data_IF_716974080961
#
_entry.id   IF_716974080961
#
_cell.length_a   1.000
_cell.length_b   1.000
_cell.length_c   1.000
_cell.angle_alpha   90.00
_cell.angle_beta   90.00
_cell.angle_gamma   90.00
#
_symmetry.space_group_name_H-M   'P 1'
#
loop_
_entity.id
_entity.type
_entity.pdbx_description
1 polymer ?
#
# COMPACT_ATOMS: atom_id res chain seq x y z
N UNK A 1 30.61 -15.43 39.57
CA UNK A 1 29.74 -16.01 38.62
C UNK A 1 28.55 -14.92 38.07
N UNK A 2 28.24 -14.73 36.75
CA UNK A 2 27.44 -14.21 36.40
C UNK A 2 26.24 -12.99 36.77
N UNK A 3 25.86 -12.25 36.04
CA UNK A 3 25.25 -11.78 34.78
C UNK A 3 25.43 -10.43 34.64
N UNK A 4 26.23 -9.72 34.11
CA UNK A 4 25.06 -8.43 32.95
C UNK A 4 25.93 -8.09 32.09
N UNK A 5 25.56 -8.79 31.05
CA UNK A 5 25.84 -8.59 29.95
C UNK A 5 24.30 -9.11 28.92
N UNK A 6 24.41 -7.76 27.56
CA UNK A 6 23.23 -8.16 26.61
C UNK A 6 22.13 -6.89 27.22
N UNK A 7 22.51 -5.55 27.36
CA UNK A 7 21.55 -5.18 26.45
C UNK A 7 22.16 -4.09 25.25
N UNK A 8 23.05 -4.60 24.47
CA UNK A 8 23.66 -3.99 23.28
C UNK A 8 23.83 -4.57 22.34
N UNK A 9 22.57 -5.57 22.04
CA UNK A 9 22.29 -6.28 21.01
C UNK A 9 21.13 -6.17 20.14
N UNK A 10 20.42 -4.84 20.74
CA UNK A 10 19.09 -4.61 19.56
C UNK A 10 19.05 -3.61 18.48
N UNK A 11 20.00 -2.68 18.63
CA UNK A 11 20.57 -1.62 17.68
C UNK A 11 21.11 -2.04 15.79
N UNK A 12 21.00 -3.54 16.12
CA UNK A 12 21.94 -3.90 14.24
C UNK A 12 21.05 -4.79 13.58
N UNK A 13 19.29 -4.39 13.74
CA UNK A 13 18.40 -5.30 12.31
C UNK A 13 17.93 -4.29 12.90
N UNK A 14 18.19 -2.92 11.70
CA UNK A 14 17.06 -1.83 10.68
C UNK A 14 18.02 -1.60 9.71
N UNK A 15 19.10 -1.81 9.26
CA UNK A 15 19.87 -1.62 8.25
C UNK A 15 19.04 -2.35 7.02
N UNK A 16 18.37 -3.12 7.14
CA UNK A 16 17.53 -4.05 5.52
C UNK A 16 16.60 -2.75 4.93
N UNK A 17 15.99 -1.37 5.85
CA UNK A 17 15.18 -0.71 4.90
C UNK A 17 15.49 0.65 5.66
N UNK A 18 16.95 1.30 4.74
CA UNK A 18 16.88 2.47 4.83
C UNK A 18 17.11 2.61 3.93
N UNK A 19 15.79 2.96 3.62
CA UNK A 19 15.55 3.03 2.15
C UNK A 19 16.39 4.59 2.12
N UNK A 20 17.72 4.74 1.16
CA UNK A 20 17.93 5.85 0.98
C UNK A 20 16.94 7.30 0.51
N UNK A 21 16.51 7.96 1.25
CA UNK A 21 15.89 8.68 0.80
C UNK A 21 16.51 9.64 0.21
N UNK A 22 15.51 9.46 -1.31
CA UNK A 22 15.82 10.06 -2.60
C UNK A 22 14.74 11.54 -1.71
N UNK A 23 15.58 13.14 -1.37
CA UNK A 23 14.84 14.22 -1.17
C UNK A 23 13.24 14.68 -1.80
N UNK A 24 12.50 13.52 -2.26
CA UNK A 24 10.97 13.68 -2.81
C UNK A 24 10.69 12.78 -3.05
N UNK A 25 11.21 11.33 -2.47
CA UNK A 25 9.86 10.32 -2.20
C UNK A 25 8.89 10.09 -1.37
N UNK A 26 7.82 9.93 -1.63
CA UNK A 26 6.48 10.02 -0.35
C UNK A 26 6.68 8.41 -0.15
N UNK A 27 6.06 8.27 1.35
CA UNK A 27 6.02 7.27 2.19
C UNK A 27 4.43 6.70 1.87
N UNK A 28 4.63 5.33 2.03
CA UNK A 28 2.89 4.57 1.85
C UNK A 28 1.82 5.58 2.97
N UNK A 29 2.55 6.30 4.05
CA UNK A 29 1.78 6.78 4.43
C UNK A 29 1.34 8.66 4.43
N UNK A 30 2.71 8.92 3.83
CA UNK A 30 3.03 10.06 3.26
C UNK A 30 1.48 10.40 2.35
N UNK A 31 1.35 8.98 1.29
CA UNK A 31 0.85 9.15 -0.22
C UNK A 31 -0.92 8.83 0.78
N UNK A 32 -1.00 7.76 1.97
CA UNK A 32 -2.39 7.55 2.55
C UNK A 32 -2.92 8.96 3.15
N UNK A 33 -2.00 9.68 4.31
CA UNK A 33 -2.50 10.79 4.43
C UNK A 33 -2.82 11.89 3.45
N UNK A 34 -2.26 12.03 2.60
CA UNK A 34 -2.32 13.25 1.00
C UNK A 34 -3.79 12.66 0.31
N UNK A 35 -3.79 11.41 0.32
CA UNK A 35 -5.24 11.24 -0.54
C UNK A 35 -6.46 11.14 0.61
N UNK A 36 -6.00 10.86 1.82
CA UNK A 36 -7.74 11.15 2.85
C UNK A 36 -7.65 12.52 2.44
N UNK A 37 -6.88 13.41 2.74
CA UNK A 37 -7.41 14.60 2.68
C UNK A 37 -7.85 15.42 1.67
N UNK A 38 -7.27 14.85 0.50
CA UNK A 38 -8.15 15.12 -1.06
C UNK A 38 -9.12 14.50 -1.16
N UNK A 39 -9.66 13.28 -0.84
CA UNK A 39 -10.93 12.70 -0.83
C UNK A 39 -11.37 13.52 0.43
N UNK A 40 -11.83 13.83 1.54
CA UNK A 40 -12.14 14.83 2.10
C UNK A 40 -12.69 16.40 1.41
N UNK A 41 -11.65 16.52 0.58
CA UNK A 41 -11.67 18.15 0.40
C UNK A 41 -12.55 17.88 -1.09
N UNK A 42 -12.09 16.72 -1.54
CA UNK A 42 -13.78 16.39 -2.84
C UNK A 42 -15.08 16.49 -2.21
N UNK A 43 -15.58 15.74 -1.26
CA UNK A 43 -16.36 15.74 -0.40
C UNK A 43 -16.98 16.84 0.15
N UNK A 44 -16.11 18.08 0.49
CA UNK A 44 -16.42 19.48 1.10
C UNK A 44 -16.98 20.46 0.28
N UNK A 45 -16.80 19.83 -1.48
CA UNK A 45 -16.96 20.82 -2.45
C UNK A 45 -18.44 21.20 -2.28
N UNK A 46 -19.74 20.52 -1.95
CA UNK A 46 -20.47 20.71 -2.33
C UNK A 46 -21.46 21.59 -0.74
N UNK A 47 -20.27 21.54 0.59
CA UNK A 47 -20.35 22.67 1.85
C UNK A 47 -20.15 24.41 1.05
N UNK A 48 -21.95 24.92 1.10
CA UNK A 48 -21.59 26.13 0.94
C UNK A 48 -20.09 27.15 1.26
N UNK A 49 -19.90 27.67 0.53
CA UNK A 49 -18.67 28.29 0.92
C UNK A 49 -17.46 27.74 0.47
N UNK A 50 -17.32 26.52 0.68
CA UNK A 50 -16.23 25.75 0.67
C UNK A 50 -15.12 26.53 -0.52
N UNK A 51 -14.09 27.10 0.00
CA UNK A 51 -12.98 27.20 -0.74
C UNK A 51 -11.85 26.40 -0.51
N UNK A 52 -11.40 25.68 -1.91
CA UNK A 52 -9.95 25.03 -1.50
C UNK A 52 -8.69 24.94 -0.61
N UNK A 53 -8.43 24.71 0.49
CA UNK A 53 -7.60 25.31 1.41
C UNK A 53 -6.22 24.84 1.17
N UNK A 54 -5.70 26.19 1.12
CA UNK A 54 -3.53 25.96 0.74
C UNK A 54 -3.33 26.69 2.08
N UNK A 55 -2.22 26.04 2.93
CA UNK A 55 -2.12 24.47 2.32
C UNK A 55 -3.08 23.57 2.70
N UNK A 56 -3.09 22.22 1.84
CA UNK A 56 -3.80 21.34 2.70
C UNK A 56 -3.83 20.37 3.39
N UNK A 57 -4.26 20.49 4.70
CA UNK A 57 -4.06 19.83 5.86
C UNK A 57 -5.76 19.70 6.36
N UNK A 58 -5.56 19.13 8.03
CA UNK A 58 -5.90 18.81 9.05
C UNK A 58 -7.19 20.07 9.11
N UNK A 59 -6.62 21.23 9.61
CA UNK A 59 -6.76 22.11 10.02
C UNK A 59 -7.17 23.11 9.33
N UNK A 60 -7.12 23.47 7.94
CA UNK A 60 -7.21 24.30 7.23
C UNK A 60 -8.48 23.81 6.41
N UNK A 61 -8.91 22.30 6.17
CA UNK A 61 -9.71 21.80 5.51
C UNK A 61 -10.88 21.81 6.46
N UNK A 62 -10.29 20.93 7.75
CA UNK A 62 -12.05 21.55 9.05
C UNK A 62 -12.42 22.97 8.71
N UNK A 63 -12.10 23.39 8.17
CA UNK A 63 -12.25 25.05 8.37
C UNK A 63 -13.18 25.34 7.58
N UNK A 64 -12.66 24.76 5.87
CA UNK A 64 -12.91 25.11 4.68
C UNK A 64 -14.58 24.26 4.77
N UNK A 65 -14.07 23.00 5.52
CA UNK A 65 -15.54 22.52 5.44
C UNK A 65 -16.52 22.50 6.15
N UNK A 66 -16.51 23.72 7.23
CA UNK A 66 -17.19 24.53 8.28
C UNK A 66 -17.39 23.06 9.70
N UNK A 67 -16.79 22.39 9.82
CA UNK A 67 -16.24 21.61 10.63
C UNK A 67 -14.89 21.76 11.78
N UNK A 68 -14.61 22.65 12.10
CA UNK A 68 -13.51 23.43 13.29
C UNK A 68 -13.37 22.73 14.43
N UNK A 69 -14.71 22.64 14.81
CA UNK A 69 -14.68 21.53 16.03
C UNK A 69 -14.54 20.03 15.93
N UNK A 70 -14.26 19.83 15.16
CA UNK A 70 -14.08 18.26 14.68
C UNK A 70 -12.77 18.50 14.70
N UNK A 71 -11.70 19.28 14.16
CA UNK A 71 -10.47 19.27 13.55
C UNK A 71 -9.38 18.18 14.31
N UNK A 72 -9.88 17.68 15.64
CA UNK A 72 -8.51 16.94 16.53
C UNK A 72 -9.51 15.37 16.22
N UNK A 73 -10.90 15.61 15.74
CA UNK A 73 -11.17 14.01 15.41
C UNK A 73 -11.07 13.31 13.73
N UNK A 74 -10.43 14.28 13.23
CA UNK A 74 -10.36 14.27 12.06
C UNK A 74 -9.10 13.83 11.88
N UNK A 75 -7.96 14.68 12.73
CA UNK A 75 -6.41 14.38 12.92
C UNK A 75 -6.28 12.65 13.18
N UNK A 76 -7.25 12.53 14.10
CA UNK A 76 -7.26 11.35 15.17
C UNK A 76 -7.15 10.59 13.83
N UNK A 77 -8.19 10.19 13.13
CA UNK A 77 -8.79 9.68 12.19
C UNK A 77 -8.00 9.41 11.57
N UNK A 78 -7.39 10.18 10.78
CA UNK A 78 -5.80 10.31 9.71
C UNK A 78 -4.71 9.20 10.39
N UNK A 79 -4.68 9.75 11.41
CA UNK A 79 -3.43 9.37 12.46
C UNK A 79 -3.73 7.50 12.66
N UNK A 80 -4.92 6.87 12.57
CA UNK A 80 -5.28 5.80 13.04
C UNK A 80 -5.02 4.83 11.79
N UNK A 81 -5.82 5.14 10.60
CA UNK A 81 -5.67 5.14 9.49
C UNK A 81 -4.07 4.74 8.74
N UNK A 82 -3.10 5.72 9.04
CA UNK A 82 -1.91 5.44 8.63
C UNK A 82 -1.39 4.54 9.10
N UNK A 83 -1.26 4.40 10.65
CA UNK A 83 -0.64 3.80 11.59
C UNK A 83 -1.34 2.02 11.10
N UNK A 84 -2.53 1.87 10.77
CA UNK A 84 -2.77 0.51 10.69
C UNK A 84 -2.41 0.15 9.06
N UNK A 85 -2.31 1.13 8.08
CA UNK A 85 -1.05 1.36 6.72
C UNK A 85 -0.23 1.02 6.86
N UNK A 86 0.67 1.23 7.95
CA UNK A 86 2.36 0.34 7.96
C UNK A 86 1.90 -0.65 9.40
N UNK A 87 0.96 -0.67 10.25
CA UNK A 87 0.73 -1.70 10.50
C UNK A 87 0.84 -3.22 9.84
N UNK A 88 0.11 -2.84 9.07
CA UNK A 88 0.07 -4.36 7.83
C UNK A 88 1.50 -4.92 7.64
N UNK A 89 2.52 -4.18 7.34
CA UNK A 89 3.97 -4.82 6.75
C UNK A 89 4.54 -5.91 8.03
N UNK A 90 3.68 -5.29 10.00
CA UNK A 90 4.52 -6.21 10.22
C UNK A 90 2.90 -7.03 10.89
N UNK A 91 2.03 -6.82 11.06
CA UNK A 91 1.47 -7.79 11.29
C UNK A 91 0.85 -9.28 10.01
N UNK A 92 1.31 -8.20 9.22
CA UNK A 92 0.99 -9.42 7.97
C UNK A 92 2.50 -9.64 7.29
N UNK A 93 3.76 -9.76 7.86
CA UNK A 93 5.21 -9.23 7.36
C UNK A 93 5.40 -11.10 6.06
N UNK A 94 4.67 -12.27 6.54
CA UNK A 94 4.47 -13.47 5.05
C UNK A 94 3.47 -13.67 4.75
N UNK A 95 2.35 -13.01 4.89
CA UNK A 95 1.26 -12.99 4.35
C UNK A 95 1.36 -12.54 2.90
N UNK A 96 1.54 -13.10 1.51
CA UNK A 96 1.98 -12.64 0.14
C UNK A 96 0.74 -12.01 -0.16
N UNK A 97 -0.63 -12.39 0.06
CA UNK A 97 -1.26 -11.62 -0.64
C UNK A 97 -1.92 -9.92 0.09
N UNK A 98 -1.15 -9.84 0.98
CA UNK A 98 -1.14 -8.56 2.15
C UNK A 98 -0.27 -7.35 1.09
N UNK A 99 0.55 -8.09 0.47
CA UNK A 99 1.64 -7.40 -0.39
C UNK A 99 1.71 -7.57 -2.02
N UNK A 100 0.81 -8.40 -2.38
CA UNK A 100 1.08 -8.64 -3.88
C UNK A 100 2.33 -9.78 -3.91
N UNK A 101 2.89 -10.45 -3.13
CA UNK A 101 4.50 -11.28 -3.57
C UNK A 101 3.78 -12.54 -4.50
N UNK A 102 4.61 -12.54 -5.28
CA UNK A 102 4.61 -14.33 -6.01
C UNK A 102 2.92 -14.02 -6.36
N UNK A 103 2.65 -13.49 -7.19
CA UNK A 103 1.88 -13.83 -8.11
C UNK A 103 0.57 -13.74 -7.64
N UNK A 104 0.02 -13.81 -6.16
CA UNK A 104 -1.10 -14.07 -5.52
C UNK A 104 -1.75 -12.37 -5.40
N UNK A 105 -2.03 -12.35 -6.99
CA UNK A 105 -2.96 -11.13 -7.33
C UNK A 105 -4.65 -11.33 -6.98
N UNK A 106 -5.05 -12.44 -7.16
CA UNK A 106 -6.57 -12.43 -6.90
C UNK A 106 -6.75 -12.63 -5.78
N UNK A 107 -5.45 -13.14 -4.73
CA UNK A 107 -6.07 -13.19 -3.34
C UNK A 107 -5.98 -11.49 -2.90
N UNK A 108 -5.00 -10.67 -3.34
CA UNK A 108 -5.07 -9.79 -3.11
C UNK A 108 -5.94 -8.90 -3.34
N UNK A 109 -6.64 -8.51 -4.17
CA UNK A 109 -7.46 -8.16 -5.01
C UNK A 109 -9.34 -8.91 -3.95
N UNK A 110 -9.09 -9.75 -3.87
CA UNK A 110 -10.12 -10.45 -2.65
C UNK A 110 -10.33 -9.81 -1.64
N UNK A 111 -9.20 -9.42 -1.09
CA UNK A 111 -8.69 -8.99 0.19
C UNK A 111 -9.13 -7.60 -0.03
N UNK A 112 -8.94 -6.96 -0.75
CA UNK A 112 -9.28 -5.33 -0.78
C UNK A 112 -11.14 -4.97 -1.24
N UNK A 113 -11.34 -6.14 -2.20
CA UNK A 113 -13.03 -6.51 -2.28
C UNK A 113 -13.81 -6.22 -1.54
N UNK A 114 -13.10 -7.86 0.07
CA UNK A 114 -13.75 -8.10 1.12
C UNK A 114 -13.36 -6.51 1.85
N UNK A 115 -12.55 -6.14 2.33
CA UNK A 115 -12.06 -5.15 3.04
C UNK A 115 -13.43 -4.27 2.71
N UNK A 116 -13.56 -3.47 1.34
CA UNK A 116 -14.40 -2.88 1.15
C UNK A 116 -15.52 -3.04 1.88
N UNK A 117 -16.21 -3.95 1.42
CA UNK A 117 -17.92 -4.71 2.08
C UNK A 117 -17.74 -4.80 3.20
N UNK A 118 -16.69 -4.96 4.30
CA UNK A 118 -16.32 -4.89 5.48
C UNK A 118 -16.40 -3.65 6.51
N UNK A 119 -15.51 -2.82 5.57
CA UNK A 119 -15.81 -1.26 5.81
C UNK A 119 -16.91 -0.83 5.83
N UNK A 120 -17.72 -1.24 4.76
CA UNK A 120 -19.53 -0.33 4.76
C UNK A 120 -19.90 -1.05 5.66
N UNK A 121 -20.02 -2.52 6.38
CA UNK A 121 -20.45 -3.18 7.26
C UNK A 121 -20.62 -2.76 8.53
N UNK A 122 -19.01 -1.96 8.86
CA UNK A 122 -18.60 -1.64 10.10
C UNK A 122 -19.35 -0.09 10.27
N UNK A 123 -19.24 0.70 9.10
CA UNK A 123 -19.94 2.24 9.37
C UNK A 123 -21.45 1.87 9.29
N UNK A 124 -22.01 1.56 9.08
CA UNK A 124 -23.49 1.19 9.05
C UNK A 124 -23.89 0.51 10.66
N UNK A 125 -22.49 0.13 11.49
CA UNK A 125 -22.92 -0.47 12.68
C UNK A 125 -21.77 0.35 13.56
N UNK A 126 -22.08 1.99 13.55
CA UNK A 126 -21.36 2.74 14.34
C UNK A 126 -19.45 2.52 14.68
N UNK A 127 -19.17 1.22 13.85
CA UNK A 127 -17.51 0.87 14.53
C UNK A 127 -16.84 1.17 13.66
N UNK A 128 -16.30 2.86 13.57
CA UNK A 128 -15.57 3.52 13.28
C UNK A 128 -14.51 3.39 13.54
N UNK A 129 -14.00 2.83 14.69
CA UNK A 129 -12.58 1.97 14.98
C UNK A 129 -11.96 1.39 14.01
N UNK A 130 -12.65 0.19 13.78
CA UNK A 130 -12.69 -0.80 12.98
C UNK A 130 -12.63 -0.93 11.46
N UNK A 131 -13.59 -0.06 11.15
CA UNK A 131 -13.33 0.25 9.60
C UNK A 131 -12.12 1.27 9.43
N UNK A 132 -12.10 2.57 10.38
CA UNK A 132 -10.65 3.21 10.09
C UNK A 132 -9.42 1.80 10.02
N UNK A 133 -9.33 1.32 10.92
CA UNK A 133 -8.09 -0.07 10.99
C UNK A 133 -8.25 -0.75 9.36
N UNK A 134 -9.33 -1.41 9.13
CA UNK A 134 -9.64 -1.89 7.65
C UNK A 134 -9.34 -1.06 6.72
N UNK A 135 -9.57 0.02 6.48
CA UNK A 135 -8.99 1.43 5.40
C UNK A 135 -7.60 1.32 5.39
N UNK A 136 -7.41 1.39 6.57
CA UNK A 136 -5.77 1.46 6.67
C UNK A 136 -5.06 0.08 6.17
N UNK A 137 -5.46 -0.83 6.53
CA UNK A 137 -4.84 -2.20 5.76
C UNK A 137 -5.02 -2.51 4.73
N UNK A 138 -6.35 -2.15 3.66
CA UNK A 138 -6.73 -2.43 2.37
C UNK A 138 -5.96 -1.28 1.53
N UNK A 139 -5.64 -0.12 2.23
CA UNK A 139 -4.78 1.04 1.29
C UNK A 139 -3.47 0.57 1.61
N UNK A 140 -2.70 -0.11 2.25
CA UNK A 140 -1.36 -0.74 2.36
C UNK A 140 -1.21 -2.15 1.13
N UNK A 141 -2.16 -2.99 1.48
CA UNK A 141 -2.29 -3.83 0.42
C UNK A 141 -2.10 -2.89 -1.43
N UNK A 142 -3.44 -2.46 -1.60
CA UNK A 142 -3.39 -1.92 -2.48
C UNK A 142 -2.34 -0.86 -2.96
N UNK A 143 -1.16 0.13 -2.03
CA UNK A 143 0.02 0.19 -2.38
C UNK A 143 0.82 -0.53 -2.67
N UNK A 144 1.02 -1.85 -1.99
CA UNK A 144 1.67 -2.63 -2.22
C UNK A 144 1.78 -3.09 -3.74
N UNK A 145 0.67 -3.61 -4.27
CA UNK A 145 0.14 -3.73 -5.58
C UNK A 145 1.00 -2.88 -6.57
N UNK A 146 1.14 -1.97 -6.46
CA UNK A 146 1.85 -0.30 -7.22
C UNK A 146 3.49 -0.74 -7.02
N UNK A 147 3.88 -1.11 -6.14
CA UNK A 147 5.39 -0.93 -5.37
C UNK A 147 6.22 -2.51 -5.71
N UNK A 148 5.17 -3.75 -5.59
CA UNK A 148 5.82 -5.21 -5.70
C UNK A 148 5.45 -5.48 -6.86
N UNK A 149 4.72 -4.94 -8.03
CA UNK A 149 4.46 -5.68 -8.86
C UNK A 149 4.39 -4.29 -10.25
N UNK A 150 5.11 -5.23 -11.16
CA UNK A 150 5.16 -4.48 -12.52
C UNK A 150 4.40 -3.99 -13.58
N UNK A 151 3.47 -3.07 -12.54
CA UNK A 151 2.27 -2.42 -12.98
C UNK A 151 2.69 -0.70 -14.15
N UNK A 152 3.49 -0.84 -13.66
CA UNK A 152 4.55 0.74 -14.25
C UNK A 152 5.59 0.59 -15.20
N UNK A 153 6.32 -0.72 -15.64
CA UNK A 153 6.95 -1.02 -16.26
C UNK A 153 6.35 -1.63 -17.07
N UNK A 154 5.35 -2.12 -17.65
CA UNK A 154 3.84 -2.37 -18.36
C UNK A 154 3.46 -0.75 -19.15
N UNK A 155 4.28 -0.07 -18.77
CA UNK A 155 3.12 1.34 -19.32
C UNK A 155 2.12 1.90 -19.13
N UNK A 156 1.28 0.98 -18.05
CA UNK A 156 0.38 1.29 -17.06
C UNK A 156 0.14 3.55 -16.79
N UNK A 157 -0.71 3.80 -17.49
CA UNK A 157 -0.52 5.00 -16.35
C UNK A 157 -1.66 5.29 -15.41
N UNK A 158 -2.44 4.49 -15.57
CA UNK A 158 -3.91 4.32 -15.12
C UNK A 158 -3.85 3.49 -14.02
N UNK A 159 -4.92 3.63 -13.20
CA UNK A 159 -4.57 2.71 -12.08
C UNK A 159 -5.52 0.95 -12.76
N UNK A 160 -4.89 0.02 -11.92
CA UNK A 160 -5.61 -1.57 -12.16
C UNK A 160 -6.97 -1.50 -11.75
N UNK A 161 -8.17 -0.91 -13.01
CA UNK A 161 -9.75 -0.74 -12.09
C UNK A 161 -9.83 -2.41 -11.44
N UNK A 162 -9.33 -3.79 -12.04
CA UNK A 162 -9.75 -4.84 -10.87
C UNK A 162 -9.45 -5.26 -9.98
N UNK A 163 -8.70 -4.21 -9.44
CA UNK A 163 -8.02 -4.69 -7.94
C UNK A 163 -9.53 -4.13 -7.38
N UNK A 164 -10.60 -3.45 -7.43
CA UNK A 164 -11.51 -3.08 -7.38
C UNK A 164 -13.21 -3.04 -7.09
N UNK A 165 -12.51 -3.84 -8.78
CA UNK A 165 -14.00 -4.64 -9.44
C UNK A 165 -14.08 -5.62 -9.40
N UNK A 166 -15.22 -6.71 -8.36
CA UNK A 166 -15.46 -7.75 -8.65
C UNK A 166 -15.20 -8.39 -9.95
N UNK A 167 -16.11 -7.84 -10.84
CA UNK A 167 -16.54 -8.46 -12.24
C UNK A 167 -15.11 -8.17 -13.13
N UNK A 168 -14.28 -7.48 -12.83
CA UNK A 168 -12.94 -7.82 -14.25
C UNK A 168 -12.19 -8.93 -13.01
N UNK A 169 -11.30 -9.05 -14.07
CA UNK A 169 -9.94 -10.32 -14.00
C UNK A 169 -8.67 -9.50 -14.01
N UNK A 170 -7.98 -10.10 -13.03
CA UNK A 170 -6.55 -9.47 -13.16
C UNK A 170 -5.90 -9.12 -14.58
N UNK A 171 -5.21 -8.63 -15.38
CA UNK A 171 -4.80 -8.63 -16.31
C UNK A 171 -3.76 -9.24 -16.82
N UNK A 172 -3.68 -10.21 -17.32
CA UNK A 172 -2.35 -11.28 -17.75
C UNK A 172 -1.24 -11.74 -16.92
N UNK A 173 -1.26 -12.65 -15.63
CA UNK A 173 -1.06 -12.37 -14.55
C UNK A 173 0.13 -13.77 -14.91
N UNK A 174 1.05 -13.74 -14.26
CA UNK A 174 2.06 -14.59 -14.86
C UNK A 174 2.08 -16.16 -14.63
N UNK A 175 2.37 -16.82 -15.19
CA UNK A 175 1.87 -18.33 -14.83
C UNK A 175 2.75 -19.01 -13.86
N UNK A 176 1.82 -20.43 -13.04
CA UNK A 176 3.18 -21.36 -12.35
C UNK A 176 4.53 -21.00 -12.75
N UNK A 177 5.36 -20.74 -12.26
CA UNK A 177 7.07 -21.16 -12.66
C UNK A 177 7.85 -20.28 -14.33
N UNK A 178 6.52 -19.27 -14.78
CA UNK A 178 7.32 -19.03 -16.01
C UNK A 178 8.41 -17.89 -15.63
N UNK A 179 9.42 -17.71 -15.72
CA UNK A 179 10.37 -17.09 -15.86
C UNK A 179 9.81 -15.99 -16.13
N UNK A 180 10.16 -14.47 -15.50
CA UNK A 180 9.58 -13.32 -15.72
C UNK A 180 10.81 -12.39 -15.47
N UNK A 181 11.84 -12.46 -14.71
CA UNK A 181 13.20 -12.01 -15.10
C UNK A 181 14.77 -12.38 -15.09
N UNK A 182 15.39 -11.82 -15.14
CA UNK A 182 17.16 -11.81 -14.84
C UNK A 182 17.59 -11.03 -14.28
N UNK A 183 18.09 -11.19 -13.08
CA UNK A 183 19.30 -10.72 -12.28
C UNK A 183 20.66 -11.19 -12.72
N UNK A 184 21.31 -10.36 -13.30
CA UNK A 184 22.56 -10.59 -14.00
C UNK A 184 23.75 -9.77 -13.51
N UNK A 185 22.89 -8.68 -12.79
CA UNK A 185 23.89 -7.77 -12.12
C UNK A 185 23.89 -7.67 -10.33
N UNK A 186 24.58 -7.26 -9.43
CA UNK A 186 24.09 -7.29 -8.10
C UNK A 186 23.26 -6.34 -8.17
N UNK A 187 23.13 -4.96 -8.94
CA UNK A 187 21.74 -4.13 -8.30
C UNK A 187 20.54 -4.10 -9.12
N UNK A 188 19.68 -5.52 -9.50
CA UNK A 188 19.08 -6.20 -10.47
C UNK A 188 18.03 -4.86 -11.39
N UNK A 189 18.81 -3.99 -11.77
CA UNK A 189 17.86 -2.98 -12.41
C UNK A 189 17.55 -3.48 -13.54
N UNK A 190 16.55 -2.87 -14.07
CA UNK A 190 15.80 -3.15 -15.74
C UNK A 190 15.66 -4.96 -15.74
N UNK A 191 15.81 -5.77 -14.91
CA UNK A 191 15.49 -7.18 -14.77
C UNK A 191 14.76 -7.64 -15.06
N UNK A 192 13.21 -7.10 -15.46
CA UNK A 192 11.99 -7.67 -16.13
C UNK A 192 12.68 -8.53 -17.43
N UNK A 193 12.23 -9.57 -18.00
CA UNK A 193 12.09 -9.89 -19.53
C UNK A 193 12.07 -8.83 -20.12
N UNK A 194 12.36 -8.67 -21.72
CA UNK A 194 11.77 -8.30 -22.83
C UNK A 194 10.51 -8.59 -22.98
N UNK A 195 10.33 -9.99 -23.46
CA UNK A 195 9.06 -10.62 -23.45
C UNK A 195 7.92 -10.78 -22.61
N UNK A 196 8.30 -10.36 -21.10
CA UNK A 196 6.90 -9.94 -20.22
C UNK A 196 6.66 -8.90 -20.51
N UNK A 197 7.79 -7.84 -21.14
CA UNK A 197 7.14 -6.18 -20.73
C UNK A 197 6.60 -6.44 -22.39
N UNK A 198 6.60 -6.85 -23.56
CA UNK A 198 6.35 -7.27 -24.92
C UNK A 198 4.60 -7.94 -25.04
N UNK A 199 4.67 -8.26 -23.91
CA UNK A 199 3.75 -9.32 -23.64
C UNK A 199 2.46 -8.86 -23.28
N UNK A 200 2.70 -7.66 -21.80
CA UNK A 200 2.12 -7.08 -20.94
C UNK A 200 1.68 -8.11 -19.84
N UNK A 201 2.99 -8.99 -19.49
CA UNK A 201 2.52 -10.34 -18.57
C UNK A 201 2.72 -9.39 -17.32
N UNK A 202 2.13 -9.39 -15.99
CA UNK A 202 2.00 -9.21 -15.09
C UNK A 202 2.36 -10.00 -14.09
N UNK A 203 3.74 -9.31 -13.28
CA UNK A 203 4.17 -9.97 -12.61
C UNK A 203 4.71 -9.37 -11.35
N UNK A 204 5.21 -9.54 -10.35
CA UNK A 204 5.78 -9.76 -8.92
C UNK A 204 6.95 -9.85 -7.98
N UNK A 205 7.43 -9.31 -7.28
CA UNK A 205 8.52 -9.91 -6.48
C UNK A 205 7.74 -10.80 -5.55
N UNK A 206 9.07 -11.76 -4.88
CA UNK A 206 8.65 -12.28 -3.81
C UNK A 206 9.60 -11.98 -2.73
N UNK A 207 8.99 -12.49 -1.15
CA UNK A 207 9.59 -12.18 -0.01
C UNK A 207 10.69 -12.78 0.21
N UNK A 208 11.78 -12.33 0.46
CA UNK A 208 12.87 -12.51 0.66
C UNK A 208 13.41 -13.79 1.31
N UNK A 209 12.04 -14.74 2.01
CA UNK A 209 12.83 -16.15 2.63
C UNK A 209 11.71 -16.94 1.89
N UNK A 210 10.99 -16.88 1.25
CA UNK A 210 10.18 -18.10 0.01
C UNK A 210 11.37 -18.45 -0.90
N UNK A 211 10.96 -19.85 -1.11
CA UNK A 211 11.94 -20.37 -2.09
C UNK A 211 11.10 -19.41 -3.08
N UNK A 212 11.70 -18.81 -4.00
CA UNK A 212 11.35 -18.63 -5.40
C UNK A 212 11.04 -19.65 -6.93
N UNK A 213 11.13 -19.14 -7.56
CA UNK A 213 10.66 -20.01 -9.07
C UNK A 213 12.44 -19.69 -9.79
N UNK A 214 12.58 -19.93 -10.01
CA UNK A 214 13.54 -19.69 -11.25
C UNK A 214 13.45 -18.55 -12.02
N UNK A 215 13.99 -17.63 -11.99
CA UNK A 215 13.78 -16.16 -13.34
C UNK A 215 13.04 -15.12 -12.24
N UNK A 216 12.36 -15.27 -10.80
CA UNK A 216 11.81 -14.55 -10.50
C UNK A 216 12.95 -13.14 -9.45
N UNK A 217 11.60 -12.26 -9.21
CA UNK A 217 12.49 -11.27 -8.69
C UNK A 217 12.26 -11.70 -7.10
N UNK A 218 13.14 -10.96 -6.02
CA UNK A 218 13.40 -10.95 -4.40
C UNK A 218 13.15 -9.93 -4.29
N UNK A 219 11.95 -9.39 -2.98
CA UNK A 219 11.49 -8.13 -2.44
C UNK A 219 12.38 -8.29 -0.83
#
# INVERSE_FOLDING_TARGET
MRRVLLVWSLLITAQAFLIVRKGNSKTHQDITRTAILRATAKICQSVEGFTKPEPLDTETLARSCKKDAFTKNFETGIKMISYYNVKTDLDHLLEAKYHFHGETFVDGKLLIIKGVEDISKDISREKFADARKKLGTILHTLQDFYSHSNWIELGNTEPCTALINPDENIPNPAKPNQETCECPTKNCEGNILKNIIEEKILTSGYFGIKKKPKGDFQI
#
